data_IF_236231362764
#
_entry.id   IF_236231362764
#
_cell.length_a   1.000
_cell.length_b   1.000
_cell.length_c   1.000
_cell.angle_alpha   90.00
_cell.angle_beta   90.00
_cell.angle_gamma   90.00
#
_symmetry.space_group_name_H-M   'P 1'
#
loop_
_entity.id
_entity.type
_entity.pdbx_description
1 polymer ?
#
# COMPACT_ATOMS: atom_id res chain seq x y z
N UNK A 1 45.92 -23.10 -39.11
CA UNK A 1 44.34 -23.02 -39.26
C UNK A 1 43.82 -22.50 -38.37
N UNK A 2 42.34 -21.44 -38.50
CA UNK A 2 41.88 -20.05 -37.30
C UNK A 2 41.35 -21.06 -36.52
N UNK A 3 41.04 -20.61 -35.23
CA UNK A 3 40.03 -20.82 -34.14
C UNK A 3 39.22 -19.86 -34.74
N UNK A 4 37.78 -20.78 -34.82
CA UNK A 4 36.65 -19.47 -34.67
C UNK A 4 36.39 -19.23 -33.23
N UNK A 5 36.09 -18.08 -33.06
CA UNK A 5 35.52 -17.16 -32.04
C UNK A 5 33.95 -17.20 -32.24
N UNK A 6 33.06 -18.30 -31.62
CA UNK A 6 31.77 -17.76 -31.75
C UNK A 6 31.09 -16.64 -31.30
N UNK A 7 30.83 -15.51 -32.34
CA UNK A 7 30.54 -14.34 -31.37
C UNK A 7 28.89 -14.73 -31.38
N UNK A 8 28.77 -14.32 -29.95
CA UNK A 8 27.80 -13.91 -29.66
C UNK A 8 27.16 -12.64 -29.39
N UNK A 9 25.69 -13.03 -30.45
CA UNK A 9 25.28 -11.44 -30.72
C UNK A 9 24.75 -10.93 -29.55
N UNK A 10 24.73 -9.80 -29.20
CA UNK A 10 24.32 -8.87 -27.93
C UNK A 10 22.61 -9.46 -28.26
N UNK A 11 22.10 -9.68 -26.89
CA UNK A 11 20.58 -10.04 -26.24
C UNK A 11 20.43 -7.87 -26.31
N UNK A 12 19.84 -7.75 -27.60
CA UNK A 12 19.40 -6.19 -27.28
C UNK A 12 17.99 -6.38 -26.27
N UNK A 13 18.11 -6.43 -24.88
CA UNK A 13 16.80 -5.99 -23.68
C UNK A 13 16.34 -5.22 -24.88
N UNK A 14 15.18 -4.99 -25.28
CA UNK A 14 13.72 -4.81 -25.81
C UNK A 14 13.51 -4.03 -24.71
N UNK A 15 14.12 -2.57 -23.95
CA UNK A 15 13.08 -1.90 -22.70
C UNK A 15 11.51 -1.94 -23.74
N UNK A 16 10.38 -2.74 -23.25
CA UNK A 16 9.07 -2.64 -23.46
C UNK A 16 8.89 -1.69 -22.31
N UNK A 17 8.96 -0.30 -22.43
CA UNK A 17 8.51 1.06 -21.72
C UNK A 17 7.10 0.21 -22.19
N UNK A 18 6.38 -0.64 -21.13
CA UNK A 18 4.90 -1.02 -21.39
C UNK A 18 3.89 0.25 -21.30
N UNK A 19 3.12 0.07 -22.01
CA UNK A 19 1.80 1.49 -22.23
C UNK A 19 1.40 1.18 -20.66
N UNK A 20 1.38 0.22 -19.49
CA UNK A 20 1.24 0.60 -18.60
C UNK A 20 1.93 1.40 -17.57
N UNK A 21 3.29 1.75 -17.62
CA UNK A 21 4.15 2.76 -17.09
C UNK A 21 4.19 3.67 -17.46
N UNK A 22 3.62 4.08 -18.58
CA UNK A 22 3.27 5.41 -19.28
C UNK A 22 1.83 6.21 -18.53
N UNK A 23 0.98 4.80 -18.64
CA UNK A 23 -0.24 5.27 -17.56
C UNK A 23 0.18 5.53 -16.28
N UNK A 24 1.19 4.99 -15.99
CA UNK A 24 1.89 5.03 -14.14
C UNK A 24 2.09 6.05 -14.00
N UNK A 25 3.43 6.34 -15.00
CA UNK A 25 3.64 8.06 -14.63
C UNK A 25 2.77 9.47 -14.84
N UNK A 26 2.08 8.95 -15.42
CA UNK A 26 0.89 10.02 -16.13
C UNK A 26 -0.24 10.24 -14.82
N UNK A 27 -0.19 9.31 -13.92
CA UNK A 27 -1.13 9.52 -13.08
C UNK A 27 0.02 9.64 -11.93
N UNK A 28 1.45 9.47 -11.31
CA UNK A 28 1.76 9.97 -10.40
C UNK A 28 1.91 11.12 -10.61
N UNK A 29 1.95 11.77 -11.50
CA UNK A 29 1.90 13.14 -11.79
C UNK A 29 0.67 14.06 -11.22
N UNK A 30 -0.08 13.29 -12.03
CA UNK A 30 -2.14 13.92 -11.46
C UNK A 30 -2.12 13.96 -9.87
N UNK A 31 -1.41 13.24 -9.14
CA UNK A 31 -1.23 12.95 -7.70
C UNK A 31 -0.08 14.51 -7.14
N UNK A 32 0.73 14.08 -7.23
CA UNK A 32 1.61 15.11 -7.44
C UNK A 32 1.22 17.01 -7.62
N UNK A 33 0.54 16.70 -8.16
CA UNK A 33 -0.60 18.43 -8.63
C UNK A 33 0.44 18.92 -9.74
N UNK A 34 1.40 18.07 -10.56
CA UNK A 34 2.02 18.53 -11.34
C UNK A 34 1.75 18.29 -12.66
N UNK A 35 0.42 18.74 -12.41
CA UNK A 35 -0.09 19.27 -14.54
C UNK A 35 0.29 20.46 -14.52
N UNK A 36 1.87 21.10 -14.36
CA UNK A 36 2.39 22.04 -15.49
C UNK A 36 1.95 21.95 -17.01
N UNK A 37 1.46 22.55 -17.24
CA UNK A 37 1.50 22.70 -18.69
C UNK A 37 2.62 22.23 -19.46
N UNK A 38 3.15 21.64 -20.08
CA UNK A 38 3.96 21.92 -21.48
C UNK A 38 4.09 19.97 -21.66
N UNK A 39 3.38 18.74 -21.98
CA UNK A 39 3.76 17.71 -22.84
C UNK A 39 3.00 17.84 -24.33
N UNK A 40 3.36 17.66 -25.50
CA UNK A 40 2.90 17.58 -26.65
C UNK A 40 1.45 17.02 -26.50
N UNK A 41 0.91 17.70 -27.15
CA UNK A 41 -0.67 17.11 -27.54
C UNK A 41 -0.54 15.37 -28.21
N UNK A 42 -0.67 14.65 -27.48
CA UNK A 42 -1.12 13.73 -28.29
C UNK A 42 -2.11 13.88 -29.36
N UNK A 43 -1.62 13.30 -30.38
CA UNK A 43 -2.89 12.97 -31.08
C UNK A 43 -3.87 12.44 -30.83
N UNK A 44 -5.18 12.78 -31.34
CA UNK A 44 -6.17 12.19 -31.45
C UNK A 44 -6.39 10.78 -31.48
N UNK A 45 -5.82 9.65 -32.05
CA UNK A 45 -5.74 8.32 -31.83
C UNK A 45 -5.32 7.73 -30.45
N UNK A 46 -4.13 8.61 -30.18
CA UNK A 46 -3.27 8.07 -29.09
C UNK A 46 -4.02 8.68 -27.70
N UNK A 47 -4.39 9.77 -27.93
CA UNK A 47 -5.68 10.06 -26.98
C UNK A 47 -6.84 9.36 -26.62
N UNK A 48 -7.56 8.59 -27.77
CA UNK A 48 -8.51 7.50 -27.63
C UNK A 48 -8.17 6.38 -27.47
N UNK A 49 -6.87 5.98 -27.45
CA UNK A 49 -6.01 4.58 -26.93
C UNK A 49 -6.08 4.90 -25.45
N UNK A 50 -5.44 5.78 -25.36
CA UNK A 50 -5.52 6.18 -23.74
C UNK A 50 -6.85 5.94 -22.97
N UNK A 51 -7.68 6.61 -23.72
CA UNK A 51 -9.33 6.67 -23.19
C UNK A 51 -10.03 5.41 -23.16
N UNK A 52 -9.81 4.63 -23.92
CA UNK A 52 -10.08 2.73 -24.16
C UNK A 52 -9.19 1.96 -23.07
N UNK A 53 -8.22 2.58 -22.71
CA UNK A 53 -7.13 1.73 -21.84
C UNK A 53 -7.55 2.15 -20.42
N UNK A 54 -7.70 3.67 -20.04
CA UNK A 54 -8.31 4.11 -18.78
C UNK A 54 -10.06 3.15 -18.68
N UNK A 55 -10.44 3.00 -19.06
CA UNK A 55 -11.52 2.36 -18.99
C UNK A 55 -11.48 0.65 -19.02
N UNK A 56 -10.62 -0.02 -19.71
CA UNK A 56 -9.83 -1.68 -19.16
C UNK A 56 -9.40 -1.39 -17.80
N UNK A 57 -8.32 -0.36 -16.94
CA UNK A 57 -7.83 -0.24 -16.11
C UNK A 57 -8.70 -0.24 -14.99
N UNK A 58 -8.88 -0.92 -13.70
CA UNK A 58 -9.58 -0.81 -12.64
C UNK A 58 -8.89 0.21 -11.39
N UNK A 59 -9.28 1.48 -11.16
CA UNK A 59 -8.61 2.33 -10.26
C UNK A 59 -9.81 2.34 -8.96
N UNK A 60 -8.83 2.16 -7.71
CA UNK A 60 -9.68 2.96 -6.84
C UNK A 60 -9.26 4.43 -6.40
N UNK A 61 -10.36 5.11 -5.73
CA UNK A 61 -10.47 6.63 -5.44
C UNK A 61 -10.29 6.95 -3.41
N UNK A 62 -9.61 7.48 -3.28
CA UNK A 62 -9.29 7.72 -1.82
C UNK A 62 -10.83 8.19 -1.74
N UNK A 63 -11.03 8.60 -0.10
CA UNK A 63 -12.08 9.64 0.41
C UNK A 63 -12.02 10.64 -0.44
N UNK A 64 -11.22 11.50 -1.14
CA UNK A 64 -10.73 13.09 -0.98
C UNK A 64 -11.28 12.48 -3.24
N UNK A 65 -11.68 11.62 -3.78
CA UNK A 65 -11.67 11.56 -4.84
C UNK A 65 -10.10 10.99 -5.59
N UNK A 66 -9.41 11.11 -4.95
CA UNK A 66 -7.66 11.07 -5.79
C UNK A 66 -7.77 9.92 -5.63
N UNK A 67 -7.36 9.06 -6.92
CA UNK A 67 -6.56 7.64 -7.22
C UNK A 67 -5.82 7.61 -6.57
N UNK A 68 -5.57 6.09 -5.90
CA UNK A 68 -4.28 5.44 -5.17
C UNK A 68 -3.94 4.64 -5.21
N UNK A 69 -4.26 3.44 -6.11
CA UNK A 69 -4.06 2.08 -6.38
C UNK A 69 -5.45 1.95 -8.02
N UNK A 70 -4.02 1.25 -8.91
CA UNK A 70 -4.03 0.73 -10.25
C UNK A 70 -4.18 -0.83 -9.86
N UNK A 71 -5.31 -1.89 -10.49
CA UNK A 71 -5.21 -3.06 -9.69
C UNK A 71 -4.72 -3.30 -9.10
N UNK A 72 -3.66 -4.42 -8.79
CA UNK A 72 -2.60 -5.24 -7.29
C UNK A 72 -1.60 -4.12 -7.36
N UNK A 73 -1.21 -3.25 -7.20
CA UNK A 73 -0.43 -1.72 -7.20
C UNK A 73 -0.56 -0.74 -6.59
N UNK A 74 -0.35 -0.46 -5.21
CA UNK A 74 -0.63 0.70 -4.66
C UNK A 74 1.03 1.52 -5.54
N UNK A 75 0.33 3.11 -6.03
CA UNK A 75 1.07 3.70 -6.35
C UNK A 75 2.52 4.26 -5.68
N UNK A 76 3.70 4.73 -5.99
CA UNK A 76 4.92 5.36 -5.17
C UNK A 76 4.51 6.82 -4.62
N UNK A 77 5.16 6.81 -4.09
CA UNK A 77 5.22 8.36 -2.94
C UNK A 77 3.50 8.69 -2.88
N UNK A 78 2.88 8.32 -2.63
CA UNK A 78 0.91 8.19 -2.96
C UNK A 78 0.65 9.07 -1.27
N UNK A 79 0.05 9.39 -1.48
CA UNK A 79 -1.03 9.52 -0.17
C UNK A 79 -2.40 9.47 -0.26
N UNK A 80 -3.10 8.74 0.64
CA UNK A 80 -4.32 8.77 0.75
C UNK A 80 -4.92 8.90 1.73
N UNK A 81 -6.48 9.13 1.96
CA UNK A 81 -7.44 8.82 2.68
C UNK A 81 -8.32 7.93 2.77
N UNK A 82 -8.00 6.69 3.35
CA UNK A 82 -9.83 5.99 3.85
C UNK A 82 -10.04 5.48 5.07
N UNK A 83 -11.44 5.47 5.30
CA UNK A 83 -12.07 5.75 6.29
C UNK A 83 -11.71 6.55 7.57
N UNK A 84 -11.18 7.71 7.19
CA UNK A 84 -10.82 8.68 7.81
C UNK A 84 -9.34 8.50 8.41
N UNK A 85 -8.66 7.50 7.84
CA UNK A 85 -7.24 7.14 7.95
C UNK A 85 -6.66 8.08 6.91
N UNK A 86 -5.11 7.76 7.32
CA UNK A 86 -4.23 8.80 6.40
C UNK A 86 -3.26 7.91 6.41
N UNK A 87 -2.98 7.64 5.18
CA UNK A 87 -1.96 6.43 4.52
C UNK A 87 -0.88 7.26 3.65
N UNK A 88 0.46 6.47 3.72
CA UNK A 88 1.72 6.98 2.64
C UNK A 88 2.26 5.25 1.95
N UNK A 89 2.33 5.48 1.25
CA UNK A 89 3.22 4.73 0.53
C UNK A 89 4.64 5.25 -0.09
N UNK A 90 6.08 4.41 0.08
CA UNK A 90 6.92 4.72 -0.77
C UNK A 90 7.06 4.69 -1.76
N UNK A 91 8.70 4.89 -2.14
CA UNK A 91 8.72 5.10 -3.81
C UNK A 91 9.09 3.98 -4.26
N UNK A 92 8.75 2.42 -4.23
CA UNK A 92 8.02 0.65 -4.66
C UNK A 92 6.70 1.07 -4.27
N UNK A 93 5.64 1.53 -4.15
CA UNK A 93 4.12 1.78 -3.78
C UNK A 93 3.83 0.30 -2.75
N UNK A 94 4.89 0.46 -1.50
CA UNK A 94 4.63 -0.50 -0.58
C UNK A 94 3.76 0.76 0.46
N UNK A 95 2.83 -0.25 1.27
CA UNK A 95 2.59 1.12 2.81
C UNK A 95 3.42 1.00 3.60
N UNK A 96 3.89 2.05 3.34
CA UNK A 96 4.69 3.01 4.21
C UNK A 96 4.35 3.51 5.83
N UNK A 97 3.38 3.92 5.77
CA UNK A 97 2.69 4.41 7.14
C UNK A 97 1.08 4.45 6.73
N UNK A 98 0.34 3.94 8.44
CA UNK A 98 -0.84 4.50 8.29
C UNK A 98 -1.34 5.39 9.98
N UNK A 99 -2.04 6.25 9.61
CA UNK A 99 -2.11 7.14 10.54
C UNK A 99 -3.45 7.81 11.32
N UNK A 100 -4.11 8.24 12.11
CA UNK A 100 -5.85 8.57 12.70
C UNK A 100 -6.10 8.11 13.96
N UNK A 101 -6.86 9.34 14.16
CA UNK A 101 -7.78 8.85 15.48
C UNK A 101 -8.31 7.69 15.47
N UNK A 102 -8.84 6.87 16.70
CA UNK A 102 -9.22 5.33 16.08
C UNK A 102 -10.54 5.47 16.53
N UNK A 103 -11.34 5.06 15.37
CA UNK A 103 -12.37 4.97 16.06
C UNK A 103 -13.02 3.65 16.03
N UNK A 104 -13.80 2.72 16.47
CA UNK A 104 -15.06 1.73 16.78
C UNK A 104 -15.74 1.77 15.68
N UNK A 105 -15.53 0.71 14.72
CA UNK A 105 -16.84 0.02 13.44
C UNK A 105 -17.81 -0.13 14.15
N UNK A 106 -19.09 0.63 13.35
CA UNK A 106 -20.30 0.56 13.52
C UNK A 106 -20.87 -0.72 12.33
N UNK A 107 -20.19 -1.23 11.96
CA UNK A 107 -20.87 -2.80 11.23
C UNK A 107 -20.77 -3.96 12.03
N UNK A 108 -21.80 -4.55 11.88
CA UNK A 108 -21.65 -5.96 12.00
C UNK A 108 -20.63 -7.34 11.76
N UNK A 109 -19.90 -8.27 11.97
CA UNK A 109 -18.94 -9.48 11.44
C UNK A 109 -18.03 -8.60 10.84
N UNK A 110 -17.25 -9.76 10.37
CA UNK A 110 -15.86 -8.91 9.60
C UNK A 110 -15.80 -9.05 8.21
N UNK A 111 -16.05 -8.20 7.62
CA UNK A 111 -15.72 -7.78 6.08
C UNK A 111 -14.86 -9.00 5.60
N UNK A 112 -14.63 -9.62 3.97
CA UNK A 112 -13.91 -10.13 3.70
C UNK A 112 -12.62 -9.54 2.89
N UNK A 113 -11.35 -10.04 3.29
CA UNK A 113 -10.29 -9.63 2.22
C UNK A 113 -10.29 -9.95 1.04
N UNK A 114 -10.48 -9.23 0.44
CA UNK A 114 -10.23 -9.98 -1.78
C UNK A 114 -8.74 -10.11 -2.39
N UNK A 115 -7.76 -9.22 -1.73
CA UNK A 115 -6.61 -9.51 -2.15
C UNK A 115 -6.22 -10.65 -1.73
N UNK A 116 -5.72 -11.64 -1.97
CA UNK A 116 -4.68 -12.84 -1.75
C UNK A 116 -3.36 -12.09 -0.99
N UNK A 117 -2.80 -13.32 0.04
CA UNK A 117 -1.73 -12.85 0.76
C UNK A 117 -0.29 -12.51 -0.53
N UNK A 118 -0.26 -13.21 -1.54
CA UNK A 118 0.72 -12.93 -3.01
C UNK A 118 0.63 -12.08 -3.28
N UNK A 119 -0.87 -10.97 -3.75
CA UNK A 119 -1.05 -9.60 -3.99
C UNK A 119 -0.63 -8.34 -3.35
N UNK A 120 -0.33 -9.17 -1.84
CA UNK A 120 -0.23 -8.27 -1.05
C UNK A 120 1.82 -8.30 -0.71
N UNK A 121 2.00 -9.30 -0.83
CA UNK A 121 3.47 -9.70 -0.41
C UNK A 121 4.62 -9.62 -1.71
N UNK A 122 3.63 -10.09 -2.64
CA UNK A 122 4.73 -9.53 -4.18
C UNK A 122 5.53 -11.02 -4.47
N UNK A 123 5.40 -11.69 -3.53
CA UNK A 123 6.26 -13.27 -3.44
C UNK A 123 7.48 -13.11 -2.34
N UNK A 124 7.46 -11.70 -1.42
CA UNK A 124 8.24 -11.69 -0.35
C UNK A 124 7.72 -12.12 0.87
N UNK A 125 6.31 -12.53 0.64
CA UNK A 125 5.29 -13.20 1.65
C UNK A 125 6.26 -14.31 2.29
N UNK A 126 5.90 -14.80 3.79
CA UNK A 126 6.02 -16.24 3.73
C UNK A 126 4.76 -16.87 4.17
N UNK A 127 5.08 -18.20 3.97
CA UNK A 127 3.94 -19.24 4.19
C UNK A 127 3.38 -18.79 5.41
N UNK A 128 3.91 -18.49 6.33
CA UNK A 128 3.16 -18.79 7.43
C UNK A 128 2.60 -17.02 7.97
N UNK A 129 2.27 -16.45 6.33
CA UNK A 129 2.25 -15.02 6.97
C UNK A 129 0.75 -14.53 7.16
N UNK A 130 0.41 -13.92 7.66
CA UNK A 130 -1.46 -13.33 7.37
C UNK A 130 -1.32 -12.60 6.88
N UNK A 131 -2.54 -11.53 6.38
CA UNK A 131 -3.34 -11.05 5.38
C UNK A 131 -3.20 -9.76 6.82
N UNK A 132 -1.88 -9.30 7.36
CA UNK A 132 -2.40 -8.23 8.24
C UNK A 132 -2.55 -6.78 8.30
N UNK A 133 -3.64 -6.38 8.89
CA UNK A 133 -4.41 -4.97 9.01
C UNK A 133 -3.05 -4.15 9.58
N UNK A 134 -3.24 -2.82 9.00
CA UNK A 134 -2.38 -1.97 9.60
C UNK A 134 -3.45 -1.25 10.54
N UNK A 135 -4.18 -0.53 10.25
CA UNK A 135 -5.84 -0.26 10.87
C UNK A 135 -6.47 -1.52 10.95
N UNK A 136 -6.68 -2.10 12.20
CA UNK A 136 -7.62 -2.93 12.03
C UNK A 136 -8.78 -2.66 11.77
N UNK A 137 -9.82 -4.19 11.41
CA UNK A 137 -11.32 -3.64 10.63
C UNK A 137 -12.24 -3.09 12.09
N UNK A 138 -11.66 -3.58 13.27
CA UNK A 138 -12.61 -3.18 14.29
C UNK A 138 -12.47 -1.60 14.59
N UNK A 139 -11.27 -1.10 13.89
CA UNK A 139 -11.05 0.72 13.73
C UNK A 139 -11.77 1.11 12.53
N UNK A 140 -12.90 0.11 12.00
CA UNK A 140 -13.36 0.43 10.31
C UNK A 140 -11.88 0.28 9.53
N UNK A 141 -10.96 0.47 9.64
CA UNK A 141 -10.07 -0.34 9.09
C UNK A 141 -10.50 -0.74 7.56
N UNK A 142 -9.96 -0.18 6.39
CA UNK A 142 -10.36 -1.02 4.97
C UNK A 142 -9.74 -2.59 5.17
N UNK A 143 -10.32 -2.87 3.98
CA UNK A 143 -10.27 -4.68 4.42
C UNK A 143 -9.55 -5.29 2.68
N UNK A 144 -8.99 -4.07 2.02
CA UNK A 144 -8.00 -4.32 0.64
C UNK A 144 -6.75 -3.72 0.89
N UNK A 145 -5.96 -3.99 -0.17
CA UNK A 145 -4.41 -3.90 -0.11
C UNK A 145 -3.98 -2.81 0.54
N UNK A 146 -4.84 -1.83 -0.05
CA UNK A 146 -4.16 -0.20 0.35
C UNK A 146 -3.80 -0.51 2.17
N UNK A 147 -4.56 -1.05 3.32
CA UNK A 147 -4.43 -1.27 4.30
C UNK A 147 -3.86 -2.70 4.75
N UNK A 148 -2.82 -3.11 4.22
CA UNK A 148 -2.57 -4.52 4.45
C UNK A 148 -0.91 -5.04 4.22
N UNK A 149 -0.57 -5.23 4.93
CA UNK A 149 0.85 -5.93 4.68
C UNK A 149 1.19 -7.60 5.26
N UNK A 150 2.21 -8.34 4.53
CA UNK A 150 2.35 -9.91 4.75
C UNK A 150 3.21 -9.21 6.36
N UNK A 151 1.93 -10.49 7.25
CA UNK A 151 2.61 -10.04 8.79
C UNK A 151 2.33 -11.64 9.38
N UNK A 152 3.90 -12.12 9.74
CA UNK A 152 3.92 -13.00 10.73
C UNK A 152 2.74 -13.31 11.05
N UNK A 153 2.03 -14.74 11.19
CA UNK A 153 0.48 -15.10 12.05
C UNK A 153 0.99 -15.09 13.50
N UNK A 154 2.51 -15.40 14.10
CA UNK A 154 2.29 -15.30 15.31
C UNK A 154 2.04 -13.87 16.20
N UNK A 155 2.71 -13.13 15.29
CA UNK A 155 2.60 -11.56 15.14
C UNK A 155 1.38 -10.80 15.38
N UNK A 156 0.18 -11.30 14.12
CA UNK A 156 -0.93 -10.86 13.77
C UNK A 156 -1.41 -11.54 14.93
N UNK A 157 -1.97 -12.23 14.96
CA UNK A 157 -2.67 -13.00 16.07
C UNK A 157 -2.77 -13.08 17.50
N UNK A 158 -1.58 -12.44 17.83
CA UNK A 158 -1.53 -12.82 19.23
C UNK A 158 -1.10 -11.55 19.79
N UNK A 159 0.55 -10.93 19.53
CA UNK A 159 1.11 -9.21 20.26
C UNK A 159 0.25 -8.61 19.92
N UNK A 160 0.19 -8.18 18.15
CA UNK A 160 -0.61 -6.89 17.43
C UNK A 160 -2.18 -6.76 17.74
N UNK A 161 -2.69 -8.14 17.48
CA UNK A 161 -3.78 -7.92 17.88
C UNK A 161 -4.10 -7.87 19.81
N UNK A 162 -3.35 -8.13 20.25
CA UNK A 162 -3.27 -7.85 21.90
C UNK A 162 -3.31 -6.67 22.14
N UNK A 163 -2.33 -5.86 21.52
CA UNK A 163 -2.11 -4.14 21.31
C UNK A 163 -3.03 -3.68 21.06
N UNK A 164 -3.71 -4.03 19.59
CA UNK A 164 -5.03 -3.16 19.02
C UNK A 164 -6.07 -3.68 20.38
N UNK A 165 -6.46 -4.68 20.76
CA UNK A 165 -7.39 -5.27 22.28
C UNK A 165 -7.49 -4.17 23.22
N UNK A 166 -6.03 -3.36 23.49
CA UNK A 166 -5.70 -2.41 24.35
C UNK A 166 -6.64 -1.25 24.17
N UNK A 167 -6.01 -0.97 22.45
CA UNK A 167 -6.36 0.31 21.96
C UNK A 167 -7.97 0.41 21.95
N UNK A 168 -8.45 -0.61 21.76
CA UNK A 168 -9.85 -0.48 21.69
C UNK A 168 -10.52 -0.58 23.20
N UNK A 169 -10.19 -0.74 24.24
CA UNK A 169 -10.51 -0.56 25.32
C UNK A 169 -10.52 0.59 25.65
N UNK A 170 -9.22 1.38 25.41
CA UNK A 170 -9.15 3.26 25.69
C UNK A 170 -9.93 3.74 25.01
N UNK A 171 -10.42 3.62 23.77
CA UNK A 171 -11.02 4.17 22.90
C UNK A 171 -13.00 4.28 23.66
N UNK A 172 -13.43 2.34 23.79
CA UNK A 172 -15.01 2.01 24.73
C UNK A 172 -14.31 2.97 26.09
N UNK A 173 -13.65 3.19 26.80
CA UNK A 173 -13.53 3.86 27.61
C UNK A 173 -13.85 5.65 27.35
N UNK A 174 -13.88 5.87 26.10
CA UNK A 174 -14.33 7.66 26.13
C UNK A 174 -12.77 8.21 25.67
N UNK A 175 -11.84 7.39 25.73
CA UNK A 175 -10.42 8.25 25.44
C UNK A 175 -9.87 8.92 24.11
N UNK A 176 -9.72 10.17 23.69
CA UNK A 176 -8.42 10.49 22.19
C UNK A 176 -7.50 8.80 22.16
N UNK A 177 -7.60 8.54 21.60
CA UNK A 177 -6.60 7.14 21.14
C UNK A 177 -6.65 7.94 19.83
N UNK A 178 -4.99 7.92 19.43
CA UNK A 178 -4.33 8.27 18.03
C UNK A 178 -3.35 7.20 17.92
N UNK A 179 -3.29 6.78 16.78
CA UNK A 179 -2.19 5.35 16.50
C UNK A 179 -1.47 5.96 14.98
N UNK A 180 -0.09 5.97 15.13
CA UNK A 180 0.38 5.84 13.77
C UNK A 180 1.30 4.58 13.73
N UNK A 181 1.23 4.21 12.39
CA UNK A 181 1.99 2.78 12.04
C UNK A 181 3.08 3.37 11.05
N UNK A 182 4.85 2.64 10.99
CA UNK A 182 5.33 2.56 9.80
C UNK A 182 6.11 1.21 10.09
N UNK A 183 5.93 1.12 8.90
CA UNK A 183 6.35 -0.09 8.51
C UNK A 183 7.91 -0.27 7.80
N UNK A 184 8.70 -1.20 8.06
CA UNK A 184 10.21 -1.01 8.02
C UNK A 184 10.66 -2.05 7.30
N UNK A 185 10.73 -1.98 5.77
CA UNK A 185 11.30 -2.59 4.84
C UNK A 185 12.53 -3.19 4.84
N UNK A 186 13.02 -4.42 4.85
CA UNK A 186 14.23 -4.09 4.21
C UNK A 186 14.71 -4.53 2.59
N UNK A 187 15.66 -3.48 2.20
CA UNK A 187 15.67 -3.61 0.42
C UNK A 187 14.47 -3.05 0.19
N UNK A 188 14.21 -3.76 -0.93
CA UNK A 188 13.30 -4.21 -1.82
C UNK A 188 12.25 -5.05 -1.46
N UNK A 189 12.03 -5.51 -0.28
CA UNK A 189 11.13 -6.59 -0.09
C UNK A 189 9.81 -5.66 0.37
N UNK A 190 8.39 -6.46 -0.40
CA UNK A 190 7.08 -6.03 0.42
C UNK A 190 6.45 -6.68 1.24
N UNK A 191 7.63 -7.20 2.14
CA UNK A 191 7.50 -7.70 3.00
C UNK A 191 7.82 -6.87 4.46
N UNK A 192 7.17 -6.37 5.12
CA UNK A 192 8.34 -5.32 6.42
C UNK A 192 8.84 -6.47 7.26
N UNK A 193 10.38 -6.02 7.92
CA UNK A 193 10.35 -6.89 8.91
C UNK A 193 9.88 -6.28 10.20
N UNK A 194 9.68 -5.09 10.01
CA UNK A 194 9.04 -4.52 11.84
C UNK A 194 8.28 -3.43 11.40
N UNK A 195 7.64 -3.16 12.99
CA UNK A 195 6.27 -2.50 12.39
C UNK A 195 6.24 -1.26 13.79
N UNK A 196 6.66 0.04 13.82
CA UNK A 196 7.11 1.33 14.62
C UNK A 196 5.36 1.38 14.89
N UNK A 197 4.77 1.14 16.37
CA UNK A 197 3.63 1.60 16.43
C UNK A 197 3.67 2.85 17.11
N UNK A 198 3.46 4.33 16.90
CA UNK A 198 3.24 5.23 18.07
C UNK A 198 1.96 5.85 18.71
N UNK A 199 1.50 5.28 19.67
CA UNK A 199 0.16 5.63 20.37
C UNK A 199 -0.15 6.96 20.81
N UNK A 200 -1.05 7.61 20.85
CA UNK A 200 -1.17 9.03 21.49
C UNK A 200 -2.50 8.79 22.45
N UNK A 201 -2.63 8.76 23.75
CA UNK A 201 -3.73 8.76 24.43
C UNK A 201 -4.18 9.74 25.88
N UNK A 202 -5.15 10.57 25.09
CA UNK A 202 -5.26 12.12 25.70
C UNK A 202 -3.36 12.93 25.81
N UNK A 203 -3.05 12.36 24.98
CA UNK A 203 -1.81 13.48 24.92
C UNK A 203 -0.69 13.06 24.98
N UNK A 204 -0.84 11.92 25.70
CA UNK A 204 0.76 11.12 26.39
C UNK A 204 0.91 9.96 25.35
N UNK A 205 2.04 10.27 24.39
CA UNK A 205 3.01 9.13 23.92
C UNK A 205 3.55 7.86 24.42
N UNK A 206 3.23 6.70 23.39
CA UNK A 206 4.07 5.52 24.01
C UNK A 206 4.71 5.16 22.49
N UNK A 207 5.56 4.43 22.37
CA UNK A 207 6.27 3.97 21.56
C UNK A 207 6.56 2.89 21.32
N UNK A 208 5.86 1.59 20.74
CA UNK A 208 6.28 0.30 20.49
C UNK A 208 6.71 -0.26 19.18
N UNK A 209 7.92 -1.19 19.32
CA UNK A 209 8.56 -1.66 18.34
C UNK A 209 8.00 -3.11 18.20
N UNK A 210 7.47 -4.04 16.98
CA UNK A 210 7.18 -5.24 16.83
C UNK A 210 8.17 -5.70 15.38
N UNK A 211 8.65 -6.74 16.01
CA UNK A 211 9.50 -7.61 15.25
C UNK A 211 8.33 -8.72 14.47
N UNK A 212 8.44 -8.65 13.13
CA UNK A 212 8.04 -9.46 11.52
C UNK A 212 8.79 -10.39 11.09
N UNK A 213 8.69 -11.20 12.44
CA UNK A 213 9.99 -12.63 12.15
C UNK A 213 9.24 -13.40 11.29
#
# INVERSE_FOLDING_TARGET
MRREISEAKPMEAKMHIGLDDVVKRSFERLQKGVIEKAEEKLDAATEKSFAELEKELEYKNNDDGMPYRMEQDLLTDAEYKRNGYEYTTDHLGRLFTAEGDLHLKEHDGRLQIKDSIHDIGKGYEKSTDDRGHAIADRFDGANDLENLIPQDSGLNRNEFKNFENKLAQEVEAGKKVNLKLEMHYPRDSFRPDAITAVTTIDGKQEVKVFLND
#
